data_IF_971313640364
#
_entry.id   IF_971313640364
#
_cell.length_a   1.000
_cell.length_b   1.000
_cell.length_c   1.000
_cell.angle_alpha   90.00
_cell.angle_beta   90.00
_cell.angle_gamma   90.00
#
_symmetry.space_group_name_H-M   'P 1'
#
loop_
_entity.id
_entity.type
_entity.pdbx_description
1 polymer ?
#
# COMPACT_ATOMS: atom_id res chain seq x y z
N UNK A 1 40.45 -2.87 14.50
CA UNK A 1 40.86 -3.54 13.16
C UNK A 1 40.64 -4.90 13.37
N UNK A 2 39.89 -5.50 13.75
CA UNK A 2 39.26 -7.09 13.31
C UNK A 2 38.15 -7.10 12.56
N UNK A 3 37.37 -5.74 12.37
CA UNK A 3 36.49 -6.11 11.20
C UNK A 3 36.60 -5.84 10.00
N UNK A 4 37.43 -5.22 9.80
CA UNK A 4 37.49 -5.24 8.31
C UNK A 4 38.46 -6.00 7.70
N UNK A 5 38.64 -6.80 8.37
CA UNK A 5 39.48 -8.33 7.63
C UNK A 5 38.63 -9.47 6.91
N UNK A 6 37.49 -9.99 8.04
CA UNK A 6 36.19 -10.60 7.98
C UNK A 6 35.13 -10.25 6.36
N UNK A 7 35.36 -8.86 6.31
CA UNK A 7 34.87 -8.66 4.94
C UNK A 7 35.69 -8.77 3.64
N UNK A 8 36.60 -8.63 3.54
CA UNK A 8 37.45 -8.97 2.72
C UNK A 8 37.97 -10.53 2.25
N UNK A 9 37.75 -11.25 3.75
CA UNK A 9 37.98 -12.94 3.15
C UNK A 9 36.10 -13.31 2.74
N UNK A 10 35.41 -12.83 2.71
CA UNK A 10 34.31 -12.92 2.20
C UNK A 10 33.32 -12.96 0.88
N UNK A 11 34.63 -11.66 0.20
CA UNK A 11 34.84 -11.26 -1.20
C UNK A 11 35.33 -12.22 -2.20
N UNK A 12 36.59 -12.95 -1.52
CA UNK A 12 37.78 -13.49 -2.15
C UNK A 12 36.83 -14.93 -2.49
N UNK A 13 35.53 -15.43 -2.24
CA UNK A 13 35.24 -16.45 -2.12
C UNK A 13 34.26 -17.19 -3.15
N UNK A 14 33.60 -16.13 -3.46
CA UNK A 14 33.19 -15.63 -4.67
C UNK A 14 33.17 -15.51 -6.14
N UNK A 15 34.75 -15.15 -6.32
CA UNK A 15 35.29 -14.86 -7.40
C UNK A 15 35.56 -16.29 -7.88
N UNK A 16 35.84 -17.47 -7.46
CA UNK A 16 36.49 -18.74 -7.53
C UNK A 16 35.59 -19.80 -8.23
N UNK A 17 33.99 -19.83 -8.63
CA UNK A 17 33.90 -20.91 -8.86
C UNK A 17 32.82 -20.60 -10.80
N UNK A 18 33.06 -19.44 -11.35
CA UNK A 18 33.09 -19.23 -12.72
C UNK A 18 34.02 -19.52 -13.88
N UNK A 19 35.15 -20.28 -13.43
CA UNK A 19 35.42 -20.59 -14.48
C UNK A 19 36.38 -22.49 -14.69
N UNK A 20 34.64 -23.34 -14.95
CA UNK A 20 34.91 -24.08 -15.48
C UNK A 20 34.09 -24.97 -16.39
N UNK A 21 33.71 -24.80 -17.87
CA UNK A 21 32.97 -25.39 -18.64
C UNK A 21 33.07 -25.12 -19.89
N UNK A 22 33.90 -25.03 -20.76
CA UNK A 22 34.02 -24.81 -22.26
C UNK A 22 34.54 -26.05 -23.04
N UNK A 23 33.97 -26.82 -23.86
CA UNK A 23 34.41 -28.10 -24.61
C UNK A 23 33.16 -28.18 -25.77
N UNK A 24 33.58 -27.72 -27.05
CA UNK A 24 33.21 -27.94 -28.22
C UNK A 24 33.23 -29.37 -28.82
N UNK A 25 32.57 -29.83 -29.71
CA UNK A 25 32.80 -30.72 -30.57
C UNK A 25 31.84 -30.68 -31.49
N UNK A 26 31.93 -30.67 -33.26
CA UNK A 26 31.31 -30.47 -34.42
C UNK A 26 31.17 -32.09 -34.64
N UNK A 27 29.81 -32.38 -35.04
CA UNK A 27 30.28 -32.47 -37.03
C UNK A 27 28.79 -33.18 -37.35
N UNK A 28 27.90 -32.63 -37.94
CA UNK A 28 27.81 -32.68 -39.52
C UNK A 28 26.66 -33.67 -40.08
N UNK A 29 26.04 -32.86 -41.13
CA UNK A 29 24.78 -33.34 -42.18
C UNK A 29 24.44 -34.52 -42.24
N UNK A 30 23.04 -34.53 -42.37
CA UNK A 30 22.14 -34.46 -43.58
C UNK A 30 20.61 -34.55 -43.97
N UNK A 31 20.16 -33.96 -44.63
CA UNK A 31 18.96 -33.65 -45.19
C UNK A 31 18.18 -34.86 -45.51
N UNK A 32 17.04 -34.86 -44.93
CA UNK A 32 15.87 -35.26 -46.45
C UNK A 32 14.37 -34.94 -45.62
N UNK A 33 13.77 -34.52 -46.39
CA UNK A 33 12.46 -33.77 -46.69
C UNK A 33 11.32 -34.70 -46.68
N UNK A 34 10.03 -34.16 -45.77
CA UNK A 34 8.56 -35.01 -46.06
C UNK A 34 7.82 -35.74 -44.94
N UNK A 35 6.94 -35.68 -44.43
CA UNK A 35 5.49 -34.94 -44.78
C UNK A 35 4.77 -34.35 -43.96
N UNK A 36 3.62 -34.11 -44.14
CA UNK A 36 2.33 -33.34 -43.38
C UNK A 36 1.74 -34.57 -42.74
N UNK A 37 1.51 -34.67 -40.73
CA UNK A 37 0.16 -34.29 -40.40
C UNK A 37 0.18 -33.71 -39.23
N UNK A 38 -1.01 -33.16 -39.56
CA UNK A 38 -1.76 -32.22 -38.12
C UNK A 38 -1.73 -33.16 -36.77
N UNK A 39 -1.30 -33.07 -35.55
CA UNK A 39 -1.52 -33.10 -34.41
C UNK A 39 -2.03 -31.88 -33.57
N UNK A 40 -3.23 -32.10 -32.84
CA UNK A 40 -3.48 -31.01 -31.76
C UNK A 40 -2.68 -31.80 -30.64
N UNK A 41 -1.85 -30.76 -30.12
CA UNK A 41 -1.04 -31.02 -29.06
C UNK A 41 -1.91 -30.01 -28.19
N UNK A 42 -3.07 -30.43 -27.51
CA UNK A 42 -3.23 -29.69 -26.20
C UNK A 42 -2.21 -29.90 -25.05
N UNK A 43 -1.54 -28.52 -25.08
CA UNK A 43 -0.50 -28.66 -23.97
C UNK A 43 -1.20 -28.53 -22.89
N UNK A 44 -1.49 -29.94 -22.30
CA UNK A 44 -1.58 -30.27 -20.79
C UNK A 44 -0.62 -29.27 -19.90
N UNK A 45 -0.80 -28.24 -19.44
CA UNK A 45 -0.58 -27.49 -18.25
C UNK A 45 -0.35 -28.41 -17.25
N UNK A 46 1.07 -28.98 -16.67
CA UNK A 46 0.82 -29.46 -15.73
C UNK A 46 0.76 -28.16 -14.71
N UNK A 47 -0.41 -29.07 -13.74
CA UNK A 47 -0.13 -28.31 -12.45
C UNK A 47 1.18 -28.07 -11.93
N UNK A 48 0.98 -27.18 -11.32
CA UNK A 48 2.40 -27.26 -10.40
C UNK A 48 2.27 -28.62 -9.01
N UNK A 49 3.48 -28.90 -9.01
CA UNK A 49 4.03 -30.43 -7.76
C UNK A 49 2.87 -29.44 -6.83
N UNK A 50 2.25 -30.63 -6.82
CA UNK A 50 1.23 -30.17 -5.24
C UNK A 50 1.76 -29.95 -4.20
N UNK A 51 1.76 -29.06 -3.97
CA UNK A 51 1.75 -28.64 -2.30
C UNK A 51 1.26 -29.06 -1.42
N UNK A 52 1.60 -30.29 -0.60
CA UNK A 52 1.06 -30.54 0.70
C UNK A 52 0.94 -30.01 1.54
N UNK A 53 1.76 -29.04 1.70
CA UNK A 53 1.53 -28.56 3.24
C UNK A 53 -0.19 -28.23 3.72
N UNK A 54 -0.55 -28.03 5.01
CA UNK A 54 -1.64 -27.84 5.69
C UNK A 54 -1.66 -26.39 6.57
N UNK A 55 -0.75 -25.54 6.40
CA UNK A 55 -0.57 -24.42 6.15
C UNK A 55 -0.64 -22.90 5.88
N UNK A 56 -1.50 -22.03 5.85
CA UNK A 56 -1.96 -21.21 5.67
C UNK A 56 -1.41 -19.86 6.57
N UNK A 57 0.01 -19.25 5.65
CA UNK A 57 0.68 -18.57 6.40
C UNK A 57 0.42 -17.17 5.96
N UNK A 58 -0.24 -15.94 6.35
CA UNK A 58 -0.82 -14.53 5.96
C UNK A 58 -0.18 -14.00 6.55
N UNK A 59 0.75 -13.10 5.95
CA UNK A 59 1.55 -11.76 6.72
C UNK A 59 0.57 -10.43 6.57
N UNK A 60 0.56 -9.75 7.28
CA UNK A 60 0.18 -9.01 7.44
C UNK A 60 0.52 -7.59 8.57
N UNK A 61 0.24 -6.10 8.39
CA UNK A 61 0.96 -5.48 9.20
C UNK A 61 0.44 -5.08 10.75
N UNK A 62 -0.92 -4.91 10.84
CA UNK A 62 -1.89 -5.28 11.90
C UNK A 62 -2.86 -6.00 11.89
N UNK A 63 -4.24 -5.98 12.92
CA UNK A 63 -4.79 -6.93 12.88
C UNK A 63 -6.41 -6.33 12.29
N UNK A 64 -6.29 -5.60 11.45
CA UNK A 64 -7.49 -5.00 10.69
C UNK A 64 -7.74 -6.21 9.31
N UNK A 65 -7.05 -6.23 8.62
CA UNK A 65 -7.31 -7.51 7.75
C UNK A 65 -7.59 -8.70 8.54
N UNK A 66 -7.15 -9.20 9.22
CA UNK A 66 -7.52 -10.35 9.89
C UNK A 66 -9.03 -10.30 10.16
N UNK A 67 -9.38 -9.09 11.30
CA UNK A 67 -10.82 -9.03 11.94
C UNK A 67 -11.89 -8.90 10.39
N UNK A 68 -11.44 -8.67 9.49
CA UNK A 68 -12.43 -8.15 8.59
C UNK A 68 -12.77 -9.51 7.58
N UNK A 69 -11.48 -10.60 7.41
CA UNK A 69 -11.55 -11.88 6.71
C UNK A 69 -12.18 -12.52 7.79
N UNK A 70 -11.96 -12.57 9.01
CA UNK A 70 -12.39 -13.79 9.61
C UNK A 70 -14.03 -13.47 10.26
N UNK A 71 -14.58 -11.78 10.23
CA UNK A 71 -15.84 -11.80 10.58
C UNK A 71 -16.46 -12.43 9.87
N UNK A 72 -16.44 -12.75 8.21
CA UNK A 72 -16.94 -12.82 6.80
C UNK A 72 -16.53 -14.25 6.19
N UNK A 73 -15.92 -14.86 6.57
CA UNK A 73 -15.47 -16.03 6.51
C UNK A 73 -16.20 -17.01 7.43
N UNK A 74 -16.99 -17.96 6.48
CA UNK A 74 -17.71 -18.63 7.69
C UNK A 74 -17.09 -19.61 8.28
N UNK A 75 -16.95 -20.67 7.63
CA UNK A 75 -15.81 -21.78 8.44
C UNK A 75 -14.34 -21.18 9.27
N UNK A 76 -14.16 -19.80 9.36
CA UNK A 76 -13.06 -19.98 10.30
C UNK A 76 -13.51 -20.10 11.46
N UNK A 77 -12.48 -20.71 12.41
CA UNK A 77 -12.47 -21.16 13.50
C UNK A 77 -10.93 -20.67 14.10
N UNK A 78 -11.42 -19.73 15.44
CA UNK A 78 -10.35 -18.68 15.83
C UNK A 78 -10.03 -19.89 16.86
N UNK A 79 -8.70 -20.12 16.73
CA UNK A 79 -7.71 -20.77 18.37
C UNK A 79 -6.80 -20.13 19.21
N UNK A 80 -6.27 -19.24 18.82
CA UNK A 80 -5.99 -18.07 19.80
C UNK A 80 -5.60 -16.89 19.05
N UNK A 81 -5.19 -15.65 19.25
CA UNK A 81 -4.38 -14.71 18.69
C UNK A 81 -4.20 -14.51 17.49
N UNK A 82 -3.34 -15.46 16.91
CA UNK A 82 -2.24 -15.46 16.18
C UNK A 82 -2.45 -16.88 14.81
N UNK A 83 -3.59 -17.57 15.81
CA UNK A 83 -3.75 -19.01 14.72
C UNK A 83 -5.78 -19.20 14.88
N UNK A 84 -5.77 -19.49 14.01
CA UNK A 84 -7.08 -20.27 13.73
C UNK A 84 -7.21 -21.77 12.23
N UNK A 85 -8.41 -21.65 12.13
CA UNK A 85 -8.47 -23.12 11.26
C UNK A 85 -9.91 -22.90 10.07
N UNK A 86 -9.47 -23.59 9.16
CA UNK A 86 -10.74 -23.50 7.71
C UNK A 86 -10.46 -25.00 7.49
N UNK A 87 -11.50 -25.86 8.06
CA UNK A 87 -11.65 -27.45 7.50
C UNK A 87 -10.12 -28.15 8.45
N UNK A 88 -9.43 -28.25 7.89
CA UNK A 88 -8.05 -29.53 7.71
C UNK A 88 -6.94 -28.55 7.92
N UNK A 89 -7.06 -27.39 7.40
CA UNK A 89 -5.83 -26.35 7.25
C UNK A 89 -6.13 -25.39 8.75
N UNK A 90 -4.67 -25.07 8.79
CA UNK A 90 -4.23 -24.24 10.06
C UNK A 90 -4.05 -22.91 9.36
N UNK A 91 -4.49 -22.20 10.19
CA UNK A 91 -4.00 -20.52 9.75
C UNK A 91 -2.88 -20.00 10.68
N UNK A 92 -2.15 -19.42 10.12
CA UNK A 92 -1.28 -18.69 10.70
C UNK A 92 -0.93 -17.47 10.72
N UNK A 93 -1.85 -16.09 11.51
CA UNK A 93 -1.11 -15.04 11.14
C UNK A 93 -0.30 -14.49 11.49
N UNK A 94 0.81 -13.97 10.72
CA UNK A 94 2.33 -13.53 11.03
C UNK A 94 2.08 -11.80 11.04
N UNK A 95 1.66 -11.44 11.97
CA UNK A 95 1.67 -9.66 12.45
C UNK A 95 2.99 -8.96 12.55
N UNK A 96 3.33 -8.55 12.00
CA UNK A 96 4.45 -7.44 12.00
C UNK A 96 4.09 -6.01 12.19
N UNK A 97 4.58 -5.25 12.83
CA UNK A 97 3.73 -3.56 12.74
C UNK A 97 4.76 -3.63 11.84
N UNK A 98 4.44 -2.17 11.08
CA UNK A 98 5.03 -1.78 10.11
C UNK A 98 6.23 -0.18 10.41
N UNK A 99 6.43 0.15 11.91
CA UNK A 99 7.14 0.73 12.61
C UNK A 99 8.65 0.52 11.85
N UNK A 100 9.08 2.03 11.39
CA UNK A 100 10.42 1.71 11.12
C UNK A 100 10.28 0.52 9.26
N UNK A 101 9.86 0.69 8.48
CA UNK A 101 9.49 -0.61 7.71
C UNK A 101 10.05 -2.31 8.22
N UNK A 102 9.48 -2.41 9.46
CA UNK A 102 9.97 -3.75 9.64
C UNK A 102 8.82 -4.66 9.18
N UNK A 103 7.60 -4.57 9.27
CA UNK A 103 6.61 -5.51 7.89
C UNK A 103 7.49 -5.81 6.87
N UNK A 104 8.08 -4.96 6.27
CA UNK A 104 8.62 -4.71 4.81
C UNK A 104 9.58 -5.55 4.78
N UNK A 105 10.85 -5.30 5.83
CA UNK A 105 12.31 -6.63 5.60
C UNK A 105 11.80 -7.35 6.41
N UNK A 106 10.60 -7.70 7.10
CA UNK A 106 10.83 -8.93 7.75
C UNK A 106 10.24 -10.07 6.71
N UNK A 107 9.28 -9.35 5.53
CA UNK A 107 8.80 -10.17 4.86
C UNK A 107 9.88 -9.85 3.21
N UNK A 108 10.19 -9.47 3.16
CA UNK A 108 11.56 -9.56 1.88
C UNK A 108 12.64 -10.49 2.44
N UNK A 109 13.08 -10.57 3.91
CA UNK A 109 13.82 -11.64 4.59
C UNK A 109 13.61 -13.17 4.26
N UNK A 110 11.68 -13.01 4.37
CA UNK A 110 11.03 -14.12 4.63
C UNK A 110 11.21 -14.93 3.35
N UNK A 111 10.64 -13.59 2.31
CA UNK A 111 10.33 -13.94 0.56
C UNK A 111 11.51 -14.80 -0.14
N UNK A 112 12.94 -14.05 0.58
CA UNK A 112 14.46 -14.70 -0.13
C UNK A 112 14.36 -16.47 -0.03
N UNK A 113 14.04 -16.62 1.15
CA UNK A 113 14.31 -18.04 1.58
C UNK A 113 12.58 -18.81 1.01
N UNK A 114 12.22 -18.28 0.12
CA UNK A 114 10.49 -18.94 -0.06
C UNK A 114 10.81 -20.24 -0.81
N UNK A 115 11.85 -20.10 -2.06
CA UNK A 115 12.18 -21.69 -2.42
C UNK A 115 12.46 -22.72 -1.78
N UNK A 116 13.04 -22.45 -0.91
CA UNK A 116 14.03 -23.44 0.16
C UNK A 116 13.06 -23.86 1.10
N UNK A 117 12.32 -23.04 1.51
CA UNK A 117 11.18 -23.28 3.10
C UNK A 117 10.34 -24.60 2.51
N UNK A 118 9.93 -25.60 3.82
CA UNK A 118 9.10 -26.82 3.79
C UNK A 118 7.59 -26.04 3.71
N UNK A 119 6.87 -26.66 2.83
CA UNK A 119 5.25 -26.46 2.41
C UNK A 119 4.63 -25.75 3.63
N UNK A 120 4.62 -26.03 5.05
CA UNK A 120 4.05 -25.41 5.91
C UNK A 120 5.01 -24.10 6.57
N UNK A 121 5.85 -23.77 6.04
CA UNK A 121 6.63 -23.06 6.41
C UNK A 121 6.11 -21.58 5.09
N UNK A 122 6.03 -21.76 4.03
CA UNK A 122 6.03 -21.02 3.13
C UNK A 122 5.12 -19.76 3.21
N UNK A 123 5.53 -18.56 2.95
CA UNK A 123 4.33 -17.39 2.75
C UNK A 123 2.99 -17.93 1.48
N UNK A 124 2.00 -17.75 1.85
CA UNK A 124 0.76 -18.12 0.92
C UNK A 124 0.04 -17.16 0.07
N UNK A 125 0.17 -15.99 1.46
CA UNK A 125 -0.70 -14.44 1.41
C UNK A 125 0.18 -13.63 2.22
N UNK A 126 0.17 -12.31 1.58
CA UNK A 126 0.91 -11.40 2.12
C UNK A 126 0.49 -10.06 1.73
N UNK A 127 0.11 -9.30 2.96
CA UNK A 127 -0.32 -8.00 2.11
C UNK A 127 0.43 -6.94 1.54
N UNK A 128 0.35 -5.71 0.62
CA UNK A 128 0.89 -4.60 0.38
C UNK A 128 -0.07 -3.39 0.41
N UNK A 129 1.02 -2.63 0.13
CA UNK A 129 -0.03 -1.26 0.21
C UNK A 129 0.52 -0.73 -1.20
N UNK A 130 -0.46 0.11 -1.48
CA UNK A 130 0.08 1.27 -3.06
C UNK A 130 1.14 1.43 -2.98
N UNK A 131 1.86 2.14 -2.06
CA UNK A 131 2.95 2.56 -2.22
C UNK A 131 4.01 1.82 -2.80
N UNK A 132 4.13 1.04 -2.56
CA UNK A 132 5.18 -0.45 -2.31
C UNK A 132 4.59 -1.59 -3.12
N UNK A 133 3.77 -2.32 -3.73
CA UNK A 133 2.78 -3.24 -4.07
C UNK A 133 3.80 -3.55 -5.53
N UNK A 134 4.47 -2.55 -6.28
CA UNK A 134 5.01 -2.22 -7.31
C UNK A 134 6.59 -3.41 -7.39
N UNK A 135 6.99 -3.22 -5.84
CA UNK A 135 8.05 -4.15 -5.62
C UNK A 135 7.98 -5.17 -5.48
N UNK A 136 6.79 -6.27 -5.18
CA UNK A 136 6.41 -7.38 -5.07
C UNK A 136 5.81 -8.07 -6.81
N UNK A 137 4.99 -7.46 -7.42
CA UNK A 137 3.79 -7.65 -8.50
C UNK A 137 4.79 -8.14 -9.85
N UNK A 138 6.23 -7.21 -9.72
CA UNK A 138 6.66 -7.56 -10.96
C UNK A 138 8.04 -8.86 -10.57
N UNK A 139 7.87 -9.43 -9.32
CA UNK A 139 8.37 -10.68 -9.13
C UNK A 139 7.47 -11.63 -9.15
N UNK A 140 8.73 -13.18 -8.95
CA UNK A 140 7.76 -14.77 -9.07
C UNK A 140 7.67 -14.74 -7.28
N UNK A 141 7.84 -13.72 -6.64
CA UNK A 141 7.09 -14.06 -5.40
C UNK A 141 5.88 -13.96 -5.27
N UNK A 142 4.89 -13.16 -6.22
CA UNK A 142 3.49 -13.48 -6.41
C UNK A 142 3.02 -14.27 -7.69
N UNK A 143 1.91 -14.76 -7.47
CA UNK A 143 1.17 -16.00 -8.72
C UNK A 143 0.26 -14.58 -9.37
N UNK A 144 0.08 -14.99 -10.71
CA UNK A 144 -1.38 -14.60 -11.34
C UNK A 144 -2.34 -14.98 -10.84
N UNK A 145 -3.38 -14.27 -10.47
CA UNK A 145 -4.96 -14.69 -9.63
C UNK A 145 -5.59 -15.65 -10.32
N UNK A 146 -5.17 -15.61 -11.70
CA UNK A 146 -6.17 -16.54 -12.64
C UNK A 146 -5.51 -17.87 -12.62
N UNK A 147 -4.56 -18.23 -12.12
CA UNK A 147 -3.54 -19.91 -11.36
C UNK A 147 -4.51 -20.41 -10.46
N UNK A 148 -5.38 -19.20 -9.43
CA UNK A 148 -5.71 -19.52 -8.69
C UNK A 148 -7.27 -19.94 -8.28
N UNK A 149 -7.88 -20.10 -9.75
CA UNK A 149 -9.35 -20.28 -10.25
C UNK A 149 -10.00 -19.24 -10.18
N UNK A 150 -9.77 -18.12 -9.83
CA UNK A 150 -10.50 -16.49 -9.80
C UNK A 150 -10.59 -16.18 -11.45
N UNK A 151 -11.90 -15.96 -11.85
CA UNK A 151 -12.11 -15.68 -13.63
C UNK A 151 -11.99 -13.91 -12.84
N UNK A 152 -11.47 -13.30 -14.36
CA UNK A 152 -12.11 -12.10 -14.50
C UNK A 152 -13.92 -11.57 -14.16
N UNK A 153 -14.89 -12.36 -14.38
CA UNK A 153 -15.92 -12.65 -14.31
C UNK A 153 -15.80 -11.94 -12.76
N UNK A 154 -15.37 -12.97 -11.82
CA UNK A 154 -15.54 -12.56 -10.47
C UNK A 154 -15.57 -11.27 -9.86
N UNK A 155 -14.41 -10.95 -10.09
CA UNK A 155 -13.43 -9.33 -10.40
C UNK A 155 -14.14 -8.19 -10.72
N UNK A 156 -15.61 -8.02 -11.82
CA UNK A 156 -16.43 -7.24 -12.64
C UNK A 156 -16.70 -6.08 -11.92
N UNK A 157 -16.73 -6.11 -10.45
CA UNK A 157 -17.45 -5.09 -9.51
C UNK A 157 -16.59 -4.92 -8.60
N UNK A 158 -14.92 -4.96 -8.89
CA UNK A 158 -13.96 -4.75 -8.47
C UNK A 158 -13.69 -3.34 -9.15
N UNK A 159 -13.13 -2.38 -8.41
CA UNK A 159 -12.83 -1.14 -9.13
C UNK A 159 -11.44 -1.23 -9.80
N UNK A 160 -11.64 -0.33 -10.66
CA UNK A 160 -9.97 -0.51 -11.95
C UNK A 160 -9.03 0.10 -10.98
N UNK A 161 -8.46 0.93 -10.14
CA UNK A 161 -7.68 1.63 -9.50
C UNK A 161 -7.00 1.06 -8.51
N UNK A 162 -8.33 -0.35 -8.19
CA UNK A 162 -7.48 -1.11 -6.74
C UNK A 162 -6.62 -2.23 -7.88
N UNK A 163 -7.15 -3.04 -8.89
CA UNK A 163 -6.63 -3.89 -9.92
C UNK A 163 -5.41 -3.40 -10.71
N UNK A 164 -5.26 -1.88 -11.08
CA UNK A 164 -3.55 -1.37 -11.25
C UNK A 164 -2.78 -1.52 -10.74
N UNK A 165 -3.18 -1.29 -9.44
CA UNK A 165 -2.38 -1.03 -8.07
C UNK A 165 -1.52 -2.35 -7.95
N UNK A 166 -2.27 -3.89 -7.89
CA UNK A 166 -1.31 -5.62 -7.95
C UNK A 166 -1.43 -5.70 -9.33
N UNK A 167 -1.26 -5.14 -10.92
CA UNK A 167 -0.98 -5.67 -12.07
C UNK A 167 0.25 -5.21 -12.55
N UNK A 168 1.33 -6.71 -12.79
CA UNK A 168 2.29 -6.44 -12.82
C UNK A 168 2.90 -5.52 -14.56
N UNK A 169 4.15 -5.43 -14.90
CA UNK A 169 4.06 -4.42 -15.87
C UNK A 169 4.57 -5.15 -17.41
N UNK A 170 3.62 -6.48 -17.29
CA UNK A 170 3.64 -7.27 -18.85
C UNK A 170 1.58 -7.65 -18.96
N UNK A 171 1.09 -6.58 -17.69
CA UNK A 171 -0.60 -6.35 -17.80
C UNK A 171 -1.08 -7.68 -17.14
N UNK A 172 -0.65 -8.67 -16.45
CA UNK A 172 -0.78 -9.84 -14.89
C UNK A 172 -1.50 -9.50 -14.13
N UNK A 173 -2.18 -9.27 -13.60
CA UNK A 173 -3.13 -9.30 -12.09
C UNK A 173 -2.65 -10.53 -11.37
N UNK A 174 -1.87 -9.61 -9.98
CA UNK A 174 -1.08 -10.52 -9.19
C UNK A 174 -1.43 -10.44 -7.77
N UNK A 175 -2.87 -10.04 -7.65
CA UNK A 175 -2.99 -9.67 -6.46
C UNK A 175 -4.42 -8.96 -6.16
N UNK A 176 -5.01 -9.08 -5.10
CA UNK A 176 -6.00 -8.47 -5.14
C UNK A 176 -6.82 -7.34 -4.23
N UNK A 177 -7.54 -6.24 -4.47
CA UNK A 177 -7.41 -5.52 -2.96
C UNK A 177 -8.76 -6.15 -1.96
N UNK A 178 -8.57 -5.56 -0.78
CA UNK A 178 -9.78 -6.22 0.04
C UNK A 178 -10.87 -5.03 0.37
N UNK A 179 -10.26 -3.64 -0.22
CA UNK A 179 -11.23 -2.62 0.81
C UNK A 179 -10.86 -1.35 -0.32
N UNK A 180 -11.92 -0.83 -0.78
CA UNK A 180 -11.47 0.39 -1.74
C UNK A 180 -11.69 1.62 -0.91
N UNK A 181 -10.97 2.78 -1.16
CA UNK A 181 -10.32 3.61 0.22
C UNK A 181 -9.99 5.19 -0.62
N UNK A 182 -11.27 5.66 -1.20
CA UNK A 182 -11.49 7.10 -2.07
C UNK A 182 -11.61 7.68 -0.91
N UNK A 183 -10.11 8.57 -0.83
CA UNK A 183 -10.06 9.90 0.18
C UNK A 183 -10.79 11.32 0.11
N UNK A 184 -10.80 11.67 1.24
CA UNK A 184 -12.14 12.87 1.25
C UNK A 184 -11.15 14.00 2.62
N UNK A 185 -11.51 14.93 2.52
CA UNK A 185 -11.23 15.96 3.47
C UNK A 185 -12.22 15.93 4.54
N UNK A 186 -11.31 15.40 5.49
CA UNK A 186 -12.10 15.40 6.82
C UNK A 186 -11.85 16.96 7.53
N UNK A 187 -12.98 17.91 7.99
CA UNK A 187 -13.18 18.90 8.89
C UNK A 187 -13.75 19.10 10.37
N UNK A 188 -12.38 19.78 11.00
CA UNK A 188 -13.45 20.31 12.32
C UNK A 188 -14.35 20.73 11.83
N UNK A 189 -16.01 20.63 12.35
CA UNK A 189 -16.91 20.94 12.45
C UNK A 189 -17.10 22.50 13.06
N UNK A 190 -16.62 22.20 14.14
CA UNK A 190 -16.79 23.88 14.99
C UNK A 190 -15.60 24.65 14.52
N UNK A 191 -14.51 24.24 13.85
CA UNK A 191 -13.64 25.27 14.03
C UNK A 191 -14.10 25.97 12.18
N UNK A 192 -15.17 24.93 11.73
CA UNK A 192 -15.97 25.33 10.27
C UNK A 192 -16.93 26.31 10.63
N UNK A 193 -17.63 26.08 11.75
CA UNK A 193 -18.84 27.27 12.35
C UNK A 193 -18.55 28.50 12.73
N UNK A 194 -16.94 28.36 13.68
CA UNK A 194 -16.16 29.63 13.45
C UNK A 194 -15.84 30.62 12.94
N UNK A 195 -15.35 29.64 11.70
CA UNK A 195 -14.23 30.44 11.12
C UNK A 195 -14.86 30.65 9.70
N UNK A 196 -15.73 29.97 9.04
CA UNK A 196 -16.07 29.72 7.89
C UNK A 196 -17.97 30.20 7.86
N UNK A 197 -18.34 30.09 9.03
CA UNK A 197 -20.00 30.45 9.69
C UNK A 197 -20.74 29.43 9.34
N UNK A 198 -20.16 28.06 8.50
CA UNK A 198 -21.09 27.03 8.71
C UNK A 198 -20.40 25.58 9.01
N UNK A 199 -21.11 24.49 9.04
CA UNK A 199 -20.50 23.42 8.71
C UNK A 199 -21.20 22.07 7.72
N UNK A 200 -22.56 22.96 7.11
CA UNK A 200 -22.45 22.10 6.15
C UNK A 200 -21.56 21.80 4.89
N UNK A 201 -21.51 20.48 4.74
CA UNK A 201 -20.01 19.69 3.68
C UNK A 201 -20.33 20.57 2.26
N UNK A 202 -21.33 20.50 1.84
CA UNK A 202 -21.61 21.41 0.46
C UNK A 202 -20.93 22.63 0.52
N UNK A 203 -21.80 23.93 1.76
CA UNK A 203 -20.88 24.93 1.72
C UNK A 203 -19.48 24.70 2.13
N UNK A 204 -19.13 24.15 2.98
CA UNK A 204 -17.30 24.07 3.36
C UNK A 204 -16.73 23.57 2.25
N UNK A 205 -16.81 22.72 1.07
CA UNK A 205 -16.67 22.24 -0.47
C UNK A 205 -16.12 23.44 -1.14
N UNK A 206 -17.35 24.47 -1.21
CA UNK A 206 -17.18 25.78 -1.88
C UNK A 206 -15.25 26.73 -1.06
N UNK A 207 -15.07 26.68 0.05
CA UNK A 207 -14.12 26.69 0.86
C UNK A 207 -12.39 25.67 0.34
N UNK A 208 -13.21 24.77 0.09
CA UNK A 208 -12.14 23.69 -0.46
C UNK A 208 -11.76 22.93 -1.33
N UNK A 209 -12.80 23.68 -2.30
CA UNK A 209 -12.96 22.72 -3.78
C UNK A 209 -11.56 22.77 -5.41
N UNK A 210 -10.79 23.95 -5.16
CA UNK A 210 -9.21 23.91 -5.29
C UNK A 210 -8.29 24.23 -4.56
N UNK A 211 -7.00 24.21 -4.81
CA UNK A 211 -5.94 24.70 -3.97
C UNK A 211 -5.95 26.38 -3.58
N UNK A 212 -6.17 26.87 -4.39
CA UNK A 212 -6.54 28.78 -4.15
C UNK A 212 -7.38 28.71 -3.35
N UNK A 213 -8.61 28.02 -3.36
CA UNK A 213 -10.15 28.61 -2.36
C UNK A 213 -9.12 27.96 -0.75
N UNK A 214 -8.47 26.50 -1.32
CA UNK A 214 -7.61 26.02 0.01
C UNK A 214 -6.74 26.63 0.69
N UNK A 215 -6.08 27.33 0.16
CA UNK A 215 -4.88 28.40 0.66
C UNK A 215 -5.17 29.54 1.46
N UNK A 216 -6.41 30.06 0.64
CA UNK A 216 -7.32 30.73 1.28
C UNK A 216 -8.17 30.68 2.42
N UNK A 217 -8.37 29.42 2.87
CA UNK A 217 -9.20 29.22 3.90
C UNK A 217 -8.01 28.58 4.57
N UNK A 218 -6.78 28.38 4.45
CA UNK A 218 -5.55 28.16 5.21
C UNK A 218 -4.94 29.31 5.83
N UNK A 219 -5.31 30.53 5.39
CA UNK A 219 -5.22 31.97 6.11
C UNK A 219 -5.95 31.66 6.50
N UNK A 220 -7.26 31.92 6.68
CA UNK A 220 -8.50 32.17 7.81
C UNK A 220 -8.57 31.40 8.94
N UNK A 221 -8.15 29.98 8.90
CA UNK A 221 -8.06 29.09 9.71
C UNK A 221 -6.40 29.25 10.71
N UNK A 222 -5.92 30.01 10.39
CA UNK A 222 -4.29 30.49 10.74
C UNK A 222 -4.62 31.83 11.70
N UNK A 223 -5.66 32.90 11.08
CA UNK A 223 -6.19 34.29 12.06
C UNK A 223 -6.75 33.55 13.22
N UNK A 224 -7.72 32.80 13.02
CA UNK A 224 -8.01 32.24 14.02
C UNK A 224 -7.24 31.51 14.82
N UNK A 225 -6.60 31.26 14.81
CA UNK A 225 -5.41 30.62 15.83
C UNK A 225 -5.54 28.76 15.43
N UNK A 226 -6.14 28.11 14.11
CA UNK A 226 -5.88 26.82 13.88
C UNK A 226 -4.63 26.86 12.88
N UNK A 227 -4.52 25.19 12.46
CA UNK A 227 -3.77 24.95 11.61
C UNK A 227 -4.20 24.75 10.80
N UNK A 228 -4.15 24.83 9.30
CA UNK A 228 -4.98 24.29 8.32
C UNK A 228 -5.04 22.75 8.55
N UNK A 229 -3.61 22.06 8.50
CA UNK A 229 -3.34 20.89 8.67
C UNK A 229 -2.39 20.80 9.69
N UNK A 230 -2.11 19.41 10.02
CA UNK A 230 -1.53 18.89 11.79
C UNK A 230 0.24 18.55 10.81
N UNK A 231 0.32 18.35 9.87
CA UNK A 231 1.31 18.40 8.91
C UNK A 231 1.27 18.21 7.63
N UNK A 232 2.41 19.12 6.90
CA UNK A 232 2.74 19.55 5.53
C UNK A 232 2.74 18.10 4.80
N UNK A 233 3.12 17.19 5.44
CA UNK A 233 2.58 15.71 4.40
C UNK A 233 1.45 15.58 4.10
N UNK A 234 0.01 16.02 5.11
CA UNK A 234 -1.44 15.25 5.41
C UNK A 234 -2.26 15.65 3.80
N UNK A 235 -1.13 16.65 2.81
CA UNK A 235 -1.88 17.00 1.80
C UNK A 235 -1.12 15.93 0.30
N UNK A 236 0.15 15.27 1.05
CA UNK A 236 0.87 14.86 0.04
C UNK A 236 0.31 14.01 -1.31
N UNK A 237 -0.54 12.85 -0.66
CA UNK A 237 -0.99 11.96 -1.04
C UNK A 237 -2.55 12.40 -2.39
N UNK A 238 -2.60 13.76 -2.01
CA UNK A 238 -3.81 14.25 -3.01
C UNK A 238 -2.64 14.82 -4.21
N UNK A 239 -1.57 15.67 -3.90
CA UNK A 239 -1.19 15.71 -5.24
C UNK A 239 0.12 14.31 -6.17
N UNK A 240 0.23 13.42 -5.14
CA UNK A 240 1.04 11.93 -5.64
C UNK A 240 0.05 11.28 -6.38
N UNK A 241 -1.46 11.14 -5.87
CA UNK A 241 -2.27 10.26 -6.71
C UNK A 241 -2.47 11.33 -8.23
N UNK A 242 -2.47 12.37 -8.28
CA UNK A 242 -2.29 12.87 -9.37
C UNK A 242 -1.16 13.51 -10.13
N UNK A 243 -0.04 12.47 -10.33
CA UNK A 243 1.13 12.54 -11.12
C UNK A 243 0.43 11.99 -12.49
N UNK A 244 1.63 12.73 -13.39
CA UNK A 244 1.05 12.22 -15.04
C UNK A 244 2.53 11.36 -15.53
N UNK A 245 3.52 11.16 -15.24
CA UNK A 245 4.28 10.82 -15.19
C UNK A 245 5.28 10.23 -14.19
N UNK A 246 5.93 8.93 -14.71
CA UNK A 246 6.73 8.05 -13.91
C UNK A 246 8.01 8.88 -13.41
N UNK A 247 8.22 8.25 -12.02
CA UNK A 247 9.43 8.60 -11.08
C UNK A 247 10.55 8.19 -11.83
N UNK A 248 11.36 7.37 -12.92
CA UNK A 248 11.71 6.80 -13.68
C UNK A 248 11.46 7.01 -14.86
N UNK A 249 12.41 7.59 -15.48
CA UNK A 249 12.20 7.63 -17.08
C UNK A 249 13.69 7.00 -18.08
N UNK A 250 13.63 5.54 -18.18
CA UNK A 250 15.12 5.04 -18.63
C UNK A 250 15.77 4.70 -17.09
N UNK A 251 17.19 5.38 -17.14
CA UNK A 251 17.90 5.36 -16.19
C UNK A 251 18.08 6.86 -15.67
N UNK A 252 16.57 7.55 -14.91
CA UNK A 252 17.25 8.87 -14.87
C UNK A 252 15.98 8.85 -14.02
N UNK A 253 15.80 9.74 -12.89
CA UNK A 253 14.95 10.28 -12.34
C UNK A 253 14.14 11.14 -12.60
N UNK A 254 12.81 11.45 -12.89
CA UNK A 254 11.84 12.54 -13.27
C UNK A 254 11.25 12.87 -12.45
N UNK A 255 10.94 13.99 -11.82
CA UNK A 255 9.72 14.56 -10.47
C UNK A 255 8.98 15.40 -11.27
N UNK A 256 7.10 15.03 -11.27
CA UNK A 256 6.29 14.93 -11.78
C UNK A 256 6.45 16.69 -11.46
N UNK A 257 5.76 17.08 -12.26
CA UNK A 257 5.24 18.67 -12.21
C UNK A 257 3.96 18.83 -10.32
N UNK A 258 3.64 17.76 -10.61
CA UNK A 258 2.53 17.78 -9.00
C UNK A 258 2.95 17.99 -8.11
N UNK A 259 4.20 17.06 -7.59
CA UNK A 259 5.41 16.38 -6.75
C UNK A 259 5.77 17.94 -6.35
N UNK A 260 6.77 18.63 -7.70
CA UNK A 260 7.29 20.02 -7.34
C UNK A 260 5.80 21.07 -6.54
N UNK A 261 4.71 20.93 -7.24
CA UNK A 261 3.99 21.92 -7.18
C UNK A 261 3.55 21.71 -5.16
N UNK A 262 3.58 20.37 -4.74
CA UNK A 262 3.50 20.10 -3.22
C UNK A 262 4.57 20.62 -2.69
N UNK A 263 5.86 20.32 -2.95
CA UNK A 263 6.80 20.97 -2.27
C UNK A 263 7.23 22.09 -2.06
N UNK A 264 6.51 22.81 -3.25
CA UNK A 264 6.11 24.85 -3.48
C UNK A 264 5.20 25.24 -2.22
N UNK A 265 4.23 24.67 -2.51
CA UNK A 265 3.04 24.59 -1.56
C UNK A 265 2.80 24.49 -0.28
N UNK A 266 3.47 23.16 0.27
CA UNK A 266 3.57 22.74 1.58
C UNK A 266 4.95 23.59 2.01
N UNK A 267 5.62 24.16 1.63
CA UNK A 267 6.92 24.99 2.36
C UNK A 267 6.34 26.11 2.29
N UNK A 268 5.45 27.12 1.40
CA UNK A 268 4.91 28.43 1.92
C UNK A 268 3.80 28.36 2.96
N UNK A 269 3.29 27.34 2.97
CA UNK A 269 2.21 26.99 3.98
C UNK A 269 2.80 26.85 5.32
N UNK A 270 4.23 26.17 5.62
CA UNK A 270 4.81 26.13 6.94
C UNK A 270 5.54 27.09 6.87
N UNK A 271 6.36 28.11 6.07
CA UNK A 271 6.84 29.47 5.79
C UNK A 271 5.85 30.22 6.40
N UNK A 272 4.64 30.14 5.94
CA UNK A 272 3.24 31.09 6.68
C UNK A 272 2.75 31.05 7.81
N UNK A 273 3.05 29.81 8.73
CA UNK A 273 2.31 29.24 9.79
C UNK A 273 0.83 28.60 9.67
N UNK A 274 0.78 28.56 8.53
CA UNK A 274 -0.90 28.04 8.15
C UNK A 274 -1.12 26.30 8.53
N UNK A 275 0.31 25.52 8.21
CA UNK A 275 -0.09 24.67 8.45
C UNK A 275 1.23 23.82 9.65
N UNK A 276 1.21 22.64 10.10
CA UNK A 276 1.90 22.00 11.17
C UNK A 276 2.87 21.55 9.83
N UNK A 277 3.79 21.00 11.63
CA UNK A 277 5.31 20.13 10.96
C UNK A 277 5.74 18.87 11.55
N UNK A 278 4.70 18.70 12.18
CA UNK A 278 4.69 16.95 12.56
C UNK A 278 4.91 16.07 11.93
N UNK A 279 5.50 15.25 11.99
CA UNK A 279 5.12 13.85 11.05
C UNK A 279 4.18 13.08 11.30
N UNK A 280 3.68 12.78 9.99
CA UNK A 280 2.43 11.67 10.18
C UNK A 280 2.39 10.60 10.83
N UNK A 281 1.62 10.37 11.28
CA UNK A 281 1.34 9.36 12.69
C UNK A 281 1.89 9.14 14.06
N UNK A 282 2.65 10.15 13.85
CA UNK A 282 3.17 11.03 15.13
C UNK A 282 2.00 11.04 16.65
N UNK A 283 2.58 11.02 17.42
CA UNK A 283 1.35 11.55 18.75
C UNK A 283 1.46 13.11 18.35
N UNK A 284 2.63 13.71 18.16
CA UNK A 284 1.93 15.40 18.12
C UNK A 284 1.18 15.14 16.44
N UNK A 285 1.28 14.65 15.63
CA UNK A 285 -0.03 14.58 14.66
C UNK A 285 -1.36 14.13 15.01
N UNK A 286 -0.97 13.07 16.10
CA UNK A 286 -2.51 12.62 16.99
C UNK A 286 -3.30 13.68 17.29
N UNK A 287 -2.70 14.54 18.39
CA UNK A 287 -3.36 15.74 18.79
C UNK A 287 -4.25 16.97 18.69
N UNK A 288 -4.65 16.96 17.40
CA UNK A 288 -5.51 17.62 16.01
C UNK A 288 -6.50 16.70 15.87
N UNK A 289 -6.99 14.90 16.53
CA UNK A 289 -7.54 14.80 16.93
C UNK A 289 -8.79 15.44 17.95
N UNK A 290 -7.99 15.99 18.93
CA UNK A 290 -9.06 16.70 19.76
C UNK A 290 -9.45 18.38 19.99
N UNK A 291 -10.47 18.84 20.29
CA UNK A 291 -10.40 20.23 20.17
C UNK A 291 -9.03 21.19 20.56
N UNK A 292 -8.43 20.77 21.65
CA UNK A 292 -6.93 21.85 22.02
C UNK A 292 -5.97 21.33 21.25
N UNK A 293 -6.05 20.56 20.10
CA UNK A 293 -4.92 20.32 19.00
C UNK A 293 -5.12 21.51 17.87
N UNK A 294 -6.25 22.22 17.73
CA UNK A 294 -6.81 23.64 16.95
C UNK A 294 -6.32 23.24 15.18
N UNK A 295 -6.35 22.16 15.11
CA UNK A 295 -6.31 21.82 13.42
C UNK A 295 -7.69 22.00 13.23
N UNK A 296 -7.60 21.86 11.94
CA UNK A 296 -8.93 22.06 10.63
C UNK A 296 -9.40 20.78 10.29
N UNK A 297 -8.40 20.23 9.73
CA UNK A 297 -8.34 19.35 8.11
C UNK A 297 -7.21 17.86 8.51
N UNK A 298 -7.82 16.92 8.08
CA UNK A 298 -7.18 15.29 7.60
C UNK A 298 -7.35 15.23 6.61
N UNK A 299 -6.84 14.65 5.54
CA UNK A 299 -7.30 14.09 4.22
C UNK A 299 -6.89 12.40 4.74
N UNK A 300 -7.52 11.97 3.95
CA UNK A 300 -7.81 10.25 4.14
C UNK A 300 -9.08 9.50 4.03
N UNK A 301 -9.11 8.30 3.93
CA UNK A 301 -10.02 7.57 3.41
C UNK A 301 -10.79 7.28 5.11
N UNK A 302 -11.91 6.36 4.94
CA UNK A 302 -12.97 6.08 6.03
C UNK A 302 -12.57 5.70 7.24
N UNK A 303 -11.53 4.43 6.94
CA UNK A 303 -10.74 4.21 7.74
C UNK A 303 -9.97 4.66 9.08
N UNK A 304 -9.83 6.28 8.19
CA UNK A 304 -8.79 6.89 8.67
C UNK A 304 -9.80 7.24 10.38
N UNK A 305 -11.43 7.50 10.20
CA UNK A 305 -11.90 7.86 11.38
C UNK A 305 -11.94 6.90 12.42
N UNK A 306 -11.91 5.84 11.98
CA UNK A 306 -12.45 4.43 13.14
C UNK A 306 -10.64 4.35 13.61
N UNK A 307 -9.89 4.28 12.75
CA UNK A 307 -8.38 3.89 13.11
C UNK A 307 -7.34 4.94 13.79
N UNK A 308 -7.81 5.74 13.38
CA UNK A 308 -6.62 7.05 13.91
C UNK A 308 -7.35 8.15 14.24
N UNK A 309 -8.08 8.96 13.77
CA UNK A 309 -9.17 9.75 14.46
C UNK A 309 -9.88 9.92 16.04
N UNK A 310 -9.47 8.80 17.16
CA UNK A 310 -9.83 8.42 18.03
C UNK A 310 -11.73 8.56 18.71
N UNK A 311 -12.59 8.31 17.34
CA UNK A 311 -14.00 8.80 16.97
C UNK A 311 -14.80 7.81 18.15
N UNK A 312 -13.98 6.86 18.78
CA UNK A 312 -14.61 6.34 20.00
C UNK A 312 -14.19 6.98 21.23
N UNK A 313 -12.82 7.55 21.39
CA UNK A 313 -12.52 8.36 22.41
C UNK A 313 -13.06 9.76 22.98
N UNK A 314 -13.69 9.45 24.46
CA UNK A 314 -14.19 10.62 25.01
C UNK A 314 -13.21 11.75 24.82
N UNK A 315 -13.98 13.19 24.68
CA UNK A 315 -13.59 14.43 24.97
C UNK A 315 -12.81 14.36 23.37
N UNK A 316 -12.44 13.37 21.96
CA UNK A 316 -11.86 13.46 20.68
C UNK A 316 -13.24 14.33 19.66
N UNK A 317 -12.69 14.98 19.20
CA UNK A 317 -13.86 15.89 18.03
C UNK A 317 -14.33 14.94 17.27
N UNK A 318 -14.20 13.35 17.20
CA UNK A 318 -14.61 12.72 16.27
C UNK A 318 -16.06 11.73 17.35
N UNK A 319 -15.59 11.90 18.78
CA UNK A 319 -16.64 11.38 19.88
C UNK A 319 -18.30 11.47 20.01
N UNK A 320 -18.34 12.81 18.83
CA UNK A 320 -20.05 13.02 19.05
C UNK A 320 -20.20 13.63 17.77
N UNK A 321 -19.57 13.09 16.74
CA UNK A 321 -19.85 13.44 15.63
C UNK A 321 -19.19 14.93 14.68
N UNK A 322 -17.85 15.22 15.63
CA UNK A 322 -17.66 16.43 15.65
C UNK A 322 -16.50 16.85 13.89
N UNK A 323 -16.44 15.74 13.53
CA UNK A 323 -15.85 15.41 11.86
C UNK A 323 -16.87 15.87 10.55
N UNK A 324 -16.19 17.02 9.71
CA UNK A 324 -17.35 16.64 8.68
C UNK A 324 -16.64 16.44 7.90
N UNK A 325 -17.37 15.64 6.35
CA UNK A 325 -16.31 15.56 5.50
C UNK A 325 -16.75 16.18 3.95
N UNK A 326 -15.43 16.68 3.12
CA UNK A 326 -15.93 17.36 2.11
C UNK A 326 -14.88 16.46 1.00
N UNK A 327 -15.35 16.48 0.00
CA UNK A 327 -14.68 16.11 -1.84
C UNK A 327 -13.13 16.48 -1.02
N UNK A 328 -12.99 18.23 -1.07
CA UNK A 328 -11.53 18.59 -0.95
C UNK A 328 -10.87 19.29 -2.13
N UNK A 329 -9.47 19.94 -2.81
CA UNK A 329 -9.16 20.43 -3.75
C UNK A 329 -9.04 19.48 -4.43
N UNK A 330 -8.86 18.28 -4.83
CA UNK A 330 -8.67 17.57 -5.75
C UNK A 330 -9.17 16.11 -5.03
N UNK A 331 -9.90 15.21 -6.19
CA UNK A 331 -9.71 13.62 -6.05
C UNK A 331 -8.80 12.69 -5.14
N UNK A 332 -8.69 11.68 -4.86
CA UNK A 332 -7.25 10.94 -4.20
C UNK A 332 -7.60 9.69 -4.19
N UNK A 333 -7.16 8.32 -3.99
CA UNK A 333 -7.70 7.18 -3.05
C UNK A 333 -5.79 6.83 -2.00
N UNK A 334 -6.13 6.14 -1.49
CA UNK A 334 -5.91 5.77 -0.63
C UNK A 334 -5.63 3.87 -0.66
N UNK A 335 -4.38 3.29 -0.88
CA UNK A 335 -4.37 2.04 -1.40
C UNK A 335 -4.02 1.23 -0.07
N UNK A 336 -4.19 -0.55 0.50
CA UNK A 336 -4.22 -0.76 0.90
C UNK A 336 -4.60 -2.28 0.41
#
# INVERSE_FOLDING_TARGET
>A
MKKKVVSALLCATMVATMFAGCGSKESSDNATTQDTSKADTSSEVTAPAEDTGKVLNIYCWNEEFKSRITAHYPDYQEVDATHGKIGDVDVVWNITPNDDNAYQNNLDATLLNQADAPADDKIDLFLVEADYALKYVDTDYTMPIKDLGIADSDLSKQYQYTKDIVTDSKGVLKGLSWQGCPGVLFYNRDAAKEVLGTDDPDKVQEYVKDWDTYNDTAKKMKDAGYKMTASANDTYRVYSNNVTSKWVDGNKINIDDNIMKWVDDSKAQVDAGETGTCDLWSDDWSKGFYPQGKVFCYFGPAWLVNFSMAADTEGSIGYNGGWGAAQGPQGFFWGG
#
